data_IF_753783520252
#
_entry.id   IF_753783520252
#
_cell.length_a   1.000
_cell.length_b   1.000
_cell.length_c   1.000
_cell.angle_alpha   90.00
_cell.angle_beta   90.00
_cell.angle_gamma   90.00
#
_symmetry.space_group_name_H-M   'P 1'
#
loop_
_entity.id
_entity.type
_entity.pdbx_description
1 polymer ?
#
# COMPACT_ATOMS: atom_id res chain seq x y z
N UNK A 1 10.67 18.27 -53.70
CA UNK A 1 11.66 19.49 -53.37
C UNK A 1 12.50 19.24 -52.69
N UNK A 2 13.76 19.05 -52.64
CA UNK A 2 14.91 18.78 -51.77
C UNK A 2 15.36 19.28 -50.19
N UNK A 3 16.09 18.31 -49.10
CA UNK A 3 16.54 18.44 -48.11
C UNK A 3 17.14 19.65 -47.64
N UNK A 4 17.62 19.64 -46.65
CA UNK A 4 18.46 20.82 -46.19
C UNK A 4 18.40 21.88 -45.60
N UNK A 5 18.71 22.11 -44.15
CA UNK A 5 20.00 22.31 -43.27
C UNK A 5 19.81 21.72 -41.72
N UNK A 6 20.43 21.07 -41.27
CA UNK A 6 20.82 21.54 -39.92
C UNK A 6 22.48 20.77 -40.16
N UNK A 7 22.98 21.96 -39.96
CA UNK A 7 24.79 21.91 -39.72
C UNK A 7 25.06 21.52 -38.12
N UNK A 8 25.85 20.72 -38.50
CA UNK A 8 27.15 19.90 -38.51
C UNK A 8 28.25 21.06 -37.55
N UNK A 9 28.81 20.57 -36.43
CA UNK A 9 30.26 20.62 -36.33
C UNK A 9 30.84 19.90 -35.08
N UNK A 10 31.60 18.61 -35.83
CA UNK A 10 32.12 17.74 -35.21
C UNK A 10 33.65 18.95 -33.95
N UNK A 11 34.46 18.34 -33.17
CA UNK A 11 35.18 16.57 -33.86
C UNK A 11 35.70 15.91 -32.84
N UNK A 12 36.60 14.93 -33.09
CA UNK A 12 37.56 14.02 -32.86
C UNK A 12 37.68 13.57 -31.36
N UNK A 13 37.74 12.07 -31.11
CA UNK A 13 38.30 11.09 -31.01
C UNK A 13 40.06 11.65 -29.80
N UNK A 14 39.65 10.55 -28.90
CA UNK A 14 40.63 9.12 -28.84
C UNK A 14 40.90 8.68 -27.44
N UNK A 15 41.06 7.38 -27.90
CA UNK A 15 41.75 5.98 -26.97
C UNK A 15 41.78 6.24 -25.77
N UNK A 16 41.35 4.83 -25.05
CA UNK A 16 41.90 4.29 -24.00
C UNK A 16 41.53 3.37 -23.81
N UNK A 17 42.85 2.15 -24.09
CA UNK A 17 42.89 0.95 -22.96
C UNK A 17 41.96 -0.16 -23.14
N UNK A 18 42.19 -1.47 -24.07
CA UNK A 18 41.95 -2.35 -23.49
C UNK A 18 42.87 -3.14 -22.03
N UNK A 19 42.04 -3.38 -20.70
CA UNK A 19 42.12 -3.29 -20.03
C UNK A 19 41.00 -5.05 -19.72
N UNK A 20 41.91 -6.30 -20.46
CA UNK A 20 41.07 -7.88 -19.81
C UNK A 20 41.39 -7.72 -18.72
N UNK A 21 40.51 -8.17 -17.71
CA UNK A 21 40.69 -9.52 -16.47
C UNK A 21 39.22 -9.07 -15.55
N UNK A 22 38.67 -10.17 -15.68
CA UNK A 22 38.15 -11.40 -14.37
C UNK A 22 38.03 -10.99 -13.50
N UNK A 23 36.48 -11.25 -13.56
CA UNK A 23 35.61 -11.52 -11.80
C UNK A 23 36.13 -10.34 -11.01
N UNK A 24 34.94 -9.88 -10.76
CA UNK A 24 34.44 -9.83 -9.57
C UNK A 24 32.51 -9.49 -9.39
N UNK A 25 31.89 -10.57 -8.73
CA UNK A 25 31.14 -10.92 -9.09
C UNK A 25 30.23 -9.33 -7.68
N UNK A 26 29.47 -8.71 -8.55
CA UNK A 26 28.86 -7.46 -8.15
C UNK A 26 28.35 -8.22 -6.91
N UNK A 27 28.41 -7.41 -5.79
CA UNK A 27 27.21 -7.91 -4.46
C UNK A 27 26.36 -7.47 -4.93
N UNK A 28 25.27 -8.23 -5.19
CA UNK A 28 23.49 -8.37 -5.28
C UNK A 28 23.17 -7.08 -3.96
N UNK A 29 22.69 -6.45 -4.62
CA UNK A 29 21.92 -5.37 -3.83
C UNK A 29 20.88 -5.97 -3.07
N UNK A 30 21.66 -6.20 -1.38
CA UNK A 30 21.31 -6.65 -0.34
C UNK A 30 19.92 -5.55 -0.09
N UNK A 31 18.98 -5.57 -0.46
CA UNK A 31 17.74 -5.08 0.08
C UNK A 31 17.90 -5.18 1.58
N UNK A 32 18.37 -3.58 1.75
CA UNK A 32 18.94 -3.49 3.48
C UNK A 32 17.25 -3.29 3.78
N UNK A 33 16.93 -4.50 4.93
CA UNK A 33 15.79 -5.03 5.58
C UNK A 33 15.36 -3.59 6.34
N UNK A 34 15.01 -2.28 5.86
CA UNK A 34 14.95 -1.18 6.64
C UNK A 34 13.87 -1.76 7.24
N UNK A 35 13.65 -1.29 8.91
CA UNK A 35 12.99 -1.71 10.20
C UNK A 35 11.61 -1.63 9.79
N UNK A 36 10.78 -2.93 9.96
CA UNK A 36 9.55 -3.11 9.23
C UNK A 36 8.54 -1.76 10.31
N UNK A 37 8.61 -1.07 9.59
CA UNK A 37 7.61 0.23 10.29
C UNK A 37 6.65 -0.24 10.21
N UNK A 38 5.41 0.36 11.31
CA UNK A 38 4.10 0.35 11.11
C UNK A 38 3.51 1.09 9.98
N UNK A 39 2.60 0.61 9.33
CA UNK A 39 2.17 1.28 8.28
C UNK A 39 0.81 1.70 8.57
N UNK A 40 0.59 3.15 8.06
CA UNK A 40 -1.10 3.29 8.70
C UNK A 40 -1.27 3.88 7.41
N UNK A 41 -2.22 3.65 7.07
CA UNK A 41 -3.44 3.99 5.82
C UNK A 41 -4.27 4.26 6.00
N UNK A 42 -5.54 5.46 5.05
CA UNK A 42 -7.28 5.83 5.52
C UNK A 42 -7.61 5.01 4.03
N UNK A 43 -8.38 3.78 4.36
CA UNK A 43 -9.50 3.58 3.50
C UNK A 43 -10.97 4.14 3.68
N UNK A 44 -11.18 4.85 2.18
CA UNK A 44 -12.34 4.73 2.23
C UNK A 44 -13.98 4.02 1.58
N UNK A 45 -14.63 3.54 2.43
CA UNK A 45 -15.50 2.37 2.72
C UNK A 45 -16.96 3.19 2.36
N UNK A 46 -17.30 3.17 1.05
CA UNK A 46 -18.81 3.17 0.91
C UNK A 46 -20.11 2.21 0.76
N UNK A 47 -20.53 2.69 2.23
CA UNK A 47 -21.68 1.79 2.87
C UNK A 47 -23.28 2.56 2.47
N UNK A 48 -23.30 3.65 1.14
CA UNK A 48 -24.38 4.46 1.41
C UNK A 48 -25.62 3.55 0.14
N UNK A 49 -25.06 2.77 -0.78
CA UNK A 49 -25.91 2.13 -1.45
C UNK A 49 -26.21 0.88 -0.89
N UNK A 50 -26.21 0.44 0.28
CA UNK A 50 -26.61 -0.82 1.33
C UNK A 50 -25.38 -1.78 1.04
N UNK A 51 -24.23 -1.33 1.00
CA UNK A 51 -23.05 -2.26 -0.11
C UNK A 51 -22.37 -2.97 1.52
N UNK A 52 -21.89 -3.98 2.05
CA UNK A 52 -21.56 -4.91 3.49
C UNK A 52 -19.87 -4.36 3.24
N UNK A 53 -19.82 -4.34 4.24
CA UNK A 53 -18.04 -3.87 4.09
C UNK A 53 -17.25 -4.78 3.81
N UNK A 54 -17.58 -6.32 4.43
CA UNK A 54 -16.74 -7.27 3.50
C UNK A 54 -15.73 -7.41 4.42
N UNK A 55 -15.67 -6.78 5.84
CA UNK A 55 -14.56 -7.49 6.70
C UNK A 55 -14.99 -7.89 7.96
N UNK A 56 -14.38 -9.22 7.87
CA UNK A 56 -14.14 -9.92 9.88
C UNK A 56 -13.24 -9.27 10.40
N UNK A 57 -13.61 -8.57 11.93
CA UNK A 57 -12.88 -8.20 13.16
C UNK A 57 -12.87 -8.96 14.13
N UNK A 58 -11.84 -9.00 14.72
CA UNK A 58 -11.98 -9.58 16.39
C UNK A 58 -11.18 -8.84 17.10
N UNK A 59 -11.86 -8.29 18.14
CA UNK A 59 -11.31 -7.80 19.18
C UNK A 59 -10.24 -8.23 19.94
N UNK A 60 -9.14 -7.71 19.83
CA UNK A 60 -8.00 -8.13 20.37
C UNK A 60 -7.51 -6.92 22.04
N UNK A 61 -7.65 -7.46 23.18
CA UNK A 61 -7.92 -6.76 24.34
C UNK A 61 -6.78 -5.91 24.60
N UNK A 62 -5.52 -6.86 24.41
CA UNK A 62 -4.04 -6.60 24.35
C UNK A 62 -3.89 -5.38 23.77
N UNK A 63 -4.29 -5.12 22.44
CA UNK A 63 -4.09 -3.85 21.54
C UNK A 63 -5.26 -3.12 21.97
N UNK A 64 -6.63 -3.10 22.59
CA UNK A 64 -7.35 -2.42 22.59
C UNK A 64 -7.97 -1.67 20.97
N UNK A 65 -7.69 -2.79 19.81
CA UNK A 65 -8.05 -2.52 18.51
C UNK A 65 -9.18 -3.88 18.00
N UNK A 66 -9.10 -3.85 17.18
CA UNK A 66 -9.82 -4.33 15.93
C UNK A 66 -9.14 -4.89 15.08
N UNK A 67 -8.95 -5.94 15.44
CA UNK A 67 -7.88 -7.16 14.22
C UNK A 67 -8.56 -7.31 12.98
N UNK A 68 -8.19 -7.34 11.43
CA UNK A 68 -9.10 -7.25 10.63
C UNK A 68 -8.66 -9.49 10.39
N UNK A 69 -9.36 -10.32 10.81
CA UNK A 69 -9.14 -11.68 10.93
C UNK A 69 -9.58 -11.81 9.21
N UNK A 70 -10.28 -11.58 8.47
CA UNK A 70 -10.54 -12.12 6.90
C UNK A 70 -10.73 -10.98 6.25
N UNK A 71 -10.93 -10.75 5.05
CA UNK A 71 -11.16 -9.58 3.97
C UNK A 71 -12.61 -10.71 2.63
N UNK A 72 -13.39 -10.47 2.48
CA UNK A 72 -14.58 -11.27 2.02
C UNK A 72 -14.31 -10.54 0.64
N UNK A 73 -13.91 -11.36 -0.67
CA UNK A 73 -13.96 -11.07 -2.06
C UNK A 73 -15.16 -10.69 -2.20
N UNK A 74 -15.40 -10.03 -4.01
CA UNK A 74 -16.70 -9.77 -4.71
C UNK A 74 -17.17 -8.07 -4.26
N UNK A 75 -18.12 -8.11 -4.62
CA UNK A 75 -18.90 -6.42 -4.41
C UNK A 75 -18.76 -6.46 -2.97
N UNK A 76 -18.53 -6.02 -2.25
CA UNK A 76 -17.97 -5.47 -0.72
C UNK A 76 -17.10 -4.29 -0.99
N UNK A 77 -17.44 -3.77 0.17
CA UNK A 77 -16.76 -2.05 0.32
C UNK A 77 -15.33 -2.49 0.21
N UNK A 78 -14.62 -3.09 1.25
CA UNK A 78 -13.37 -3.66 1.19
C UNK A 78 -12.77 -4.09 -0.44
N UNK A 79 -13.54 -5.01 -1.06
CA UNK A 79 -12.97 -5.28 -1.84
C UNK A 79 -12.87 -4.31 -3.23
N UNK A 80 -13.93 -3.95 -3.51
CA UNK A 80 -13.65 -2.42 -4.40
C UNK A 80 -12.95 -1.44 -4.12
N UNK A 81 -12.38 -1.19 -2.55
CA UNK A 81 -10.96 -0.35 -2.14
C UNK A 81 -9.77 -0.69 -2.24
N UNK A 82 -9.84 -2.17 -2.15
CA UNK A 82 -8.63 -3.09 -2.48
C UNK A 82 -8.37 -2.92 -4.42
N UNK A 83 -9.34 -3.44 -5.04
CA UNK A 83 -9.85 -3.09 -6.72
C UNK A 83 -8.99 -1.72 -7.05
N UNK A 84 -8.96 -0.75 -6.47
CA UNK A 84 -8.93 0.60 -6.72
C UNK A 84 -7.73 1.07 -6.12
N UNK A 85 -6.99 0.20 -4.90
CA UNK A 85 -5.75 0.74 -4.12
C UNK A 85 -5.08 -0.17 -3.90
N UNK A 86 -4.54 -0.96 -5.20
CA UNK A 86 -3.41 -2.05 -5.14
C UNK A 86 -2.18 -1.89 -3.91
N UNK A 87 -1.54 -0.51 -3.60
CA UNK A 87 -0.56 0.36 -3.05
C UNK A 87 -1.01 -0.26 -0.96
N UNK A 88 -2.18 -0.10 -0.92
CA UNK A 88 -3.08 0.17 0.32
C UNK A 88 -4.39 -0.95 0.48
N UNK A 89 -4.06 -2.30 0.21
CA UNK A 89 -5.57 -2.88 0.67
C UNK A 89 -5.67 -3.78 2.13
N UNK A 90 -6.55 -3.48 2.57
CA UNK A 90 -6.56 -4.43 3.37
C UNK A 90 -6.75 -5.71 3.38
N UNK A 91 -6.01 -6.05 4.29
CA UNK A 91 -5.77 -7.80 4.34
C UNK A 91 -5.82 -8.03 5.68
N UNK A 92 -6.35 -9.34 5.93
CA UNK A 92 -6.04 -10.05 7.45
C UNK A 92 -5.04 -9.69 8.20
N UNK A 93 -4.59 -9.32 9.11
CA UNK A 93 -3.69 -9.30 10.38
C UNK A 93 -3.29 -7.38 10.06
N UNK A 94 -4.04 -6.39 9.78
CA UNK A 94 -4.49 -5.28 9.30
C UNK A 94 -5.45 -5.33 10.81
N UNK A 95 -5.13 -3.84 11.48
CA UNK A 95 -5.79 -3.35 12.84
C UNK A 95 -6.71 -1.84 12.49
N UNK A 96 -7.64 -1.75 12.69
CA UNK A 96 -8.55 -0.63 12.82
C UNK A 96 -8.26 0.23 13.78
N UNK A 97 -7.61 1.40 13.85
CA UNK A 97 -7.36 2.25 14.72
C UNK A 97 -8.06 2.98 14.69
N UNK A 98 -8.88 3.66 13.87
CA UNK A 98 -10.18 4.62 13.62
C UNK A 98 -11.41 4.30 12.94
N UNK A 99 -12.25 5.15 13.04
CA UNK A 99 -13.61 5.12 12.09
C UNK A 99 -14.48 6.28 12.10
N UNK A 100 -13.86 6.99 10.61
CA UNK A 100 -14.69 8.50 10.66
C UNK A 100 -13.84 9.36 11.89
N UNK A 101 -12.62 8.92 12.23
CA UNK A 101 -12.28 10.19 13.47
C UNK A 101 -12.04 9.78 14.91
N UNK A 102 -13.85 8.27 15.19
CA UNK A 102 -13.50 7.94 16.75
C UNK A 102 -12.31 6.93 16.77
N UNK A 103 -11.98 6.63 18.11
CA UNK A 103 -10.74 5.66 18.34
C UNK A 103 -11.24 4.81 19.29
N UNK A 104 -12.52 4.91 20.27
CA UNK A 104 -12.97 3.90 21.11
C UNK A 104 -13.66 3.15 20.23
N UNK A 105 -12.84 1.69 20.60
CA UNK A 105 -14.01 0.35 20.29
C UNK A 105 -15.29 0.47 20.37
N UNK A 106 -15.85 1.29 21.27
CA UNK A 106 -17.78 1.29 21.61
C UNK A 106 -18.11 2.23 20.01
N UNK A 107 -17.42 3.43 20.12
CA UNK A 107 -17.78 4.08 18.81
C UNK A 107 -17.44 3.89 17.57
N UNK A 108 -16.34 2.80 17.45
CA UNK A 108 -15.75 2.42 16.25
C UNK A 108 -17.00 1.55 15.90
N UNK A 109 -17.06 0.51 16.56
CA UNK A 109 -17.75 -0.57 16.45
C UNK A 109 -19.52 0.00 15.64
N UNK A 110 -19.95 1.56 16.43
CA UNK A 110 -21.00 2.02 16.47
C UNK A 110 -21.09 2.50 14.99
N UNK A 111 -20.08 3.44 14.33
CA UNK A 111 -20.09 3.86 13.41
C UNK A 111 -19.91 2.93 11.62
N UNK A 112 -18.81 1.46 12.69
CA UNK A 112 -19.23 0.35 11.62
C UNK A 112 -20.37 -0.77 11.69
N UNK A 113 -21.36 0.52 11.94
CA UNK A 113 -22.63 -0.53 12.09
C UNK A 113 -23.65 0.38 10.80
N UNK A 114 -23.03 1.67 10.58
CA UNK A 114 -23.98 2.76 10.36
C UNK A 114 -24.08 2.75 8.53
N UNK A 115 -24.99 2.69 7.73
CA UNK A 115 -24.92 3.03 6.25
C UNK A 115 -24.34 4.12 5.89
N UNK A 116 -23.03 4.84 5.71
CA UNK A 116 -22.70 6.04 5.38
C UNK A 116 -21.19 5.50 4.63
N UNK A 117 -20.84 6.33 4.20
CA UNK A 117 -19.14 6.17 3.91
C UNK A 117 -18.57 6.45 5.05
N UNK A 118 -17.37 5.68 5.06
CA UNK A 118 -16.37 4.94 6.62
C UNK A 118 -15.11 5.60 6.05
N UNK A 119 -14.39 6.87 6.91
CA UNK A 119 -12.90 6.34 6.61
C UNK A 119 -12.76 6.13 7.52
N UNK A 120 -11.72 4.60 7.24
CA UNK A 120 -11.53 3.54 7.86
C UNK A 120 -9.95 3.96 8.23
N UNK A 121 -9.42 4.23 9.46
CA UNK A 121 -7.60 4.43 9.68
C UNK A 121 -7.06 2.74 10.03
N UNK A 122 -6.41 2.29 9.20
CA UNK A 122 -5.74 0.81 9.45
C UNK A 122 -4.58 1.28 9.48
N UNK A 123 -4.25 0.38 10.38
CA UNK A 123 -2.36 0.40 11.09
C UNK A 123 -1.94 -1.34 10.50
N UNK A 124 -0.95 -2.02 9.77
CA UNK A 124 -0.59 -2.90 9.34
C UNK A 124 0.86 -2.73 10.08
N UNK A 125 0.87 -3.80 11.35
CA UNK A 125 2.45 -4.05 11.91
C UNK A 125 3.37 -4.16 11.01
N UNK A 126 4.68 -3.77 10.75
CA UNK A 126 5.85 -4.02 9.79
C UNK A 126 6.04 -5.47 10.93
N UNK A 127 6.00 -6.61 9.89
CA UNK A 127 6.23 -7.75 10.49
C UNK A 127 7.77 -7.79 10.40
N UNK A 128 8.41 -8.85 11.84
CA UNK A 128 10.28 -8.78 12.16
C UNK A 128 10.94 -9.38 10.93
#
# INVERSE_FOLDING_TARGET
MFCNCCTSEDPVAVESAVARSMDEAGPANRLEVEPAQDVVFTACLDRTTGTRLGIDVQEELDNKALKVTRVEDGLFAAAIWNDSNPNSTIAPGDYIRSVNGKIDLKDVVAECKQWQKLDVVFMRKGGP
#
